data_IF_088916512204
#
_entry.id   IF_088916512204
#
_cell.length_a   1.000
_cell.length_b   1.000
_cell.length_c   1.000
_cell.angle_alpha   90.00
_cell.angle_beta   90.00
_cell.angle_gamma   90.00
#
_symmetry.space_group_name_H-M   'P 1'
#
loop_
_entity.id
_entity.type
_entity.pdbx_description
1 polymer ?
#
# COMPACT_ATOMS: atom_id res chain seq x y z
N UNK A 1 -49.67 -7.37 98.50
CA UNK A 1 -49.16 -6.30 98.45
C UNK A 1 -47.98 -5.96 98.89
N UNK A 2 -47.01 -5.44 98.94
CA UNK A 2 -46.71 -4.58 97.59
C UNK A 2 -45.74 -4.58 96.88
N UNK A 3 -45.72 -3.97 95.69
CA UNK A 3 -45.76 -2.34 94.64
C UNK A 3 -44.59 -1.71 94.98
N UNK A 4 -43.77 -1.57 93.94
CA UNK A 4 -43.17 -0.49 93.28
C UNK A 4 -42.76 -0.82 91.79
N UNK A 5 -43.02 -0.13 90.66
CA UNK A 5 -42.45 -0.20 89.36
C UNK A 5 -41.34 0.78 89.20
N UNK A 6 -40.44 0.51 88.91
CA UNK A 6 -39.64 1.28 87.69
C UNK A 6 -38.18 1.22 87.02
N UNK A 7 -38.42 1.36 85.76
CA UNK A 7 -37.37 1.58 85.03
C UNK A 7 -36.79 0.62 84.05
N UNK A 8 -37.10 0.65 82.79
CA UNK A 8 -36.24 0.29 81.39
C UNK A 8 -34.52 0.04 81.94
N UNK A 9 -34.11 -1.25 82.09
CA UNK A 9 -32.87 -1.26 81.56
C UNK A 9 -32.35 -1.03 79.77
N UNK A 10 -32.02 -0.24 79.39
CA UNK A 10 -31.25 -0.10 78.52
C UNK A 10 -30.97 -1.01 77.37
N UNK A 11 -31.19 -0.97 76.24
CA UNK A 11 -30.98 -1.85 74.78
C UNK A 11 -29.25 -0.82 74.12
N UNK A 12 -28.22 -1.25 73.91
CA UNK A 12 -27.74 -0.34 73.45
C UNK A 12 -27.66 -0.70 72.27
N UNK A 13 -27.47 0.89 71.20
CA UNK A 13 -27.67 1.77 70.19
C UNK A 13 -26.16 1.27 69.56
N UNK A 14 -26.33 1.13 67.64
CA UNK A 14 -25.66 1.55 66.61
C UNK A 14 -26.51 1.79 65.43
N UNK A 15 -26.80 3.26 65.67
CA UNK A 15 -26.19 4.43 64.65
C UNK A 15 -25.22 4.19 63.44
N UNK A 16 -25.86 5.09 62.25
CA UNK A 16 -25.34 5.44 61.27
C UNK A 16 -26.28 4.50 60.21
N UNK A 17 -26.57 4.70 58.77
CA UNK A 17 -27.04 6.31 59.02
C UNK A 17 -27.96 6.26 57.64
N UNK A 18 -28.59 7.33 57.81
CA UNK A 18 -29.93 7.41 56.43
C UNK A 18 -29.63 7.73 55.41
N UNK A 19 -29.29 7.51 53.93
CA UNK A 19 -29.44 7.76 53.26
C UNK A 19 -30.09 7.55 51.95
N UNK A 20 -31.12 7.92 51.24
CA UNK A 20 -32.00 7.36 50.28
C UNK A 20 -31.50 7.53 49.02
N UNK A 21 -31.60 6.70 48.00
CA UNK A 21 -32.24 6.99 46.64
C UNK A 21 -31.31 7.33 45.40
N UNK A 22 -31.00 6.91 44.28
CA UNK A 22 -31.00 7.43 43.09
C UNK A 22 -29.43 6.84 42.33
N UNK A 23 -29.12 5.59 42.24
CA UNK A 23 -28.51 5.41 41.01
C UNK A 23 -29.29 4.57 39.86
N UNK A 24 -29.70 4.77 38.96
CA UNK A 24 -30.60 4.10 38.52
C UNK A 24 -30.30 4.96 36.84
N UNK A 25 -30.24 5.22 35.69
CA UNK A 25 -30.13 6.11 34.92
C UNK A 25 -29.33 6.52 33.67
N UNK A 26 -27.84 6.62 34.48
CA UNK A 26 -27.00 6.80 33.61
C UNK A 26 -25.32 6.24 33.27
N UNK A 27 -25.62 4.80 33.71
CA UNK A 27 -24.47 3.85 33.38
C UNK A 27 -24.71 3.70 31.89
N UNK A 28 -25.74 3.18 31.19
CA UNK A 28 -25.18 2.67 29.57
C UNK A 28 -25.46 4.00 28.72
N UNK A 29 -25.56 5.03 28.77
CA UNK A 29 -24.98 6.07 28.04
C UNK A 29 -23.58 6.66 27.47
N UNK A 30 -23.14 6.43 29.21
CA UNK A 30 -21.65 6.58 29.28
C UNK A 30 -20.65 5.45 28.51
N UNK A 31 -21.92 4.38 28.31
CA UNK A 31 -20.88 2.95 27.91
C UNK A 31 -20.53 3.64 26.01
N UNK A 32 -21.82 3.65 25.95
CA UNK A 32 -22.07 4.29 24.67
C UNK A 32 -21.25 5.47 24.03
N UNK A 33 -21.16 6.32 24.74
CA UNK A 33 -20.38 7.81 24.21
C UNK A 33 -18.79 7.47 24.41
N UNK A 34 -18.29 6.26 25.37
CA UNK A 34 -16.95 5.78 25.44
C UNK A 34 -16.65 4.88 24.13
N UNK A 35 -17.77 4.52 23.07
CA UNK A 35 -17.44 3.68 22.34
C UNK A 35 -17.58 4.01 21.03
N UNK A 36 -18.25 5.28 21.08
CA UNK A 36 -18.45 6.40 20.01
C UNK A 36 -16.90 7.23 19.72
N UNK A 37 -17.06 8.08 20.78
CA UNK A 37 -15.34 7.79 21.13
C UNK A 37 -14.26 7.97 20.71
N UNK A 38 -14.03 6.37 21.09
CA UNK A 38 -13.28 5.36 20.84
C UNK A 38 -13.30 4.73 19.36
N UNK A 39 -14.25 4.72 19.00
CA UNK A 39 -14.52 4.60 17.36
C UNK A 39 -14.10 5.97 16.72
N UNK A 40 -14.42 7.45 17.33
CA UNK A 40 -14.35 8.42 16.42
C UNK A 40 -12.52 8.74 16.26
N UNK A 41 -11.71 8.43 17.29
CA UNK A 41 -10.75 8.47 17.61
C UNK A 41 -9.68 7.37 16.81
N UNK A 42 -10.37 6.73 16.65
CA UNK A 42 -9.64 5.57 15.69
C UNK A 42 -9.75 5.59 14.48
N UNK A 43 -11.01 6.49 13.89
CA UNK A 43 -10.73 7.18 12.21
C UNK A 43 -10.42 8.51 12.38
N UNK A 44 -9.90 9.41 13.37
CA UNK A 44 -9.25 10.83 13.48
C UNK A 44 -7.74 11.03 13.07
N UNK A 45 -7.45 9.24 14.08
CA UNK A 45 -5.98 9.02 13.79
C UNK A 45 -5.92 7.86 12.87
N UNK A 46 -5.44 8.38 11.73
CA UNK A 46 -5.35 7.48 10.81
C UNK A 46 -5.25 6.00 10.94
N UNK A 47 -5.86 5.14 10.70
CA UNK A 47 -5.46 3.54 10.25
C UNK A 47 -4.59 3.33 9.98
N UNK A 48 -3.34 2.48 10.91
CA UNK A 48 -2.71 1.98 10.83
C UNK A 48 -3.26 0.76 11.46
N UNK A 49 -3.86 0.28 10.17
CA UNK A 49 -4.09 -1.28 10.42
C UNK A 49 -2.94 -2.48 10.88
N UNK A 50 -2.86 -3.26 11.15
CA UNK A 50 -1.72 -3.77 10.93
C UNK A 50 -1.88 -5.38 10.23
N UNK A 51 -2.40 -4.71 9.02
CA UNK A 51 -1.83 -5.85 7.63
C UNK A 51 0.06 -5.22 7.46
N UNK A 52 0.54 -6.22 7.58
CA UNK A 52 2.21 -6.28 7.05
C UNK A 52 1.65 -5.49 5.79
N UNK A 53 2.17 -4.50 4.96
CA UNK A 53 1.70 -3.49 3.81
C UNK A 53 3.46 -4.33 3.24
N UNK A 54 2.80 -4.84 2.31
CA UNK A 54 3.47 -5.76 1.26
C UNK A 54 4.53 -4.36 0.79
N UNK A 55 3.88 -3.19 0.57
CA UNK A 55 4.66 -1.82 0.29
C UNK A 55 5.90 -1.91 1.09
N UNK A 56 5.76 -1.87 2.30
CA UNK A 56 7.40 -1.64 3.56
C UNK A 56 8.32 -2.23 2.74
N UNK A 57 8.11 -3.58 3.14
CA UNK A 57 8.93 -4.78 2.65
C UNK A 57 9.55 -5.24 1.24
N UNK A 58 8.79 -4.59 0.28
CA UNK A 58 9.05 -4.39 -1.22
C UNK A 58 9.99 -3.17 -1.36
N UNK A 59 10.16 -2.19 -0.58
CA UNK A 59 10.34 -0.34 -1.08
C UNK A 59 12.34 -0.43 0.00
N UNK A 60 11.54 -1.30 1.13
CA UNK A 60 13.76 -2.29 1.80
C UNK A 60 14.14 -3.16 0.72
N UNK A 61 13.46 -3.98 0.58
CA UNK A 61 13.91 -4.72 -0.46
C UNK A 61 14.84 -4.19 -1.69
N UNK A 62 14.29 -3.14 -2.57
CA UNK A 62 14.67 -2.23 -3.55
C UNK A 62 15.54 -1.72 -3.32
N UNK A 63 15.70 -1.02 -1.99
CA UNK A 63 16.89 -0.53 -1.40
C UNK A 63 18.32 -1.30 -1.22
N UNK A 64 17.92 -2.91 -1.04
CA UNK A 64 19.26 -3.73 -0.88
C UNK A 64 19.65 -4.07 -1.76
N UNK A 65 18.64 -4.16 -2.93
CA UNK A 65 18.89 -4.44 -4.78
C UNK A 65 19.96 -3.26 -5.25
N UNK A 66 19.45 -1.97 -4.96
CA UNK A 66 20.18 -0.74 -5.27
C UNK A 66 21.48 -0.26 -4.80
N UNK A 67 21.91 -1.13 -3.50
CA UNK A 67 22.78 -1.17 -2.45
C UNK A 67 23.88 -2.06 -3.29
N UNK A 68 23.68 -3.40 -3.72
CA UNK A 68 24.26 -4.05 -3.68
C UNK A 68 24.60 -4.25 -5.83
N UNK A 69 23.66 -3.73 -6.57
CA UNK A 69 23.64 -3.47 -7.79
C UNK A 69 24.96 -3.06 -7.93
N UNK A 70 25.61 -3.52 -9.03
CA UNK A 70 26.66 -3.14 -9.97
C UNK A 70 26.37 -2.73 -10.97
N UNK A 71 26.44 -0.97 -11.50
CA UNK A 71 25.47 -1.12 -12.55
C UNK A 71 26.15 -1.81 -14.02
N UNK A 72 27.06 -2.36 -14.27
CA UNK A 72 27.83 -2.64 -15.24
C UNK A 72 27.54 -4.13 -14.98
N UNK A 73 26.78 -4.72 -14.21
CA UNK A 73 26.07 -6.36 -14.23
C UNK A 73 24.30 -6.29 -14.87
N UNK A 74 24.83 -7.58 -15.35
CA UNK A 74 23.24 -7.27 -16.20
C UNK A 74 23.02 -8.91 -15.09
N UNK A 75 21.58 -8.29 -13.93
CA UNK A 75 21.43 -9.45 -13.43
C UNK A 75 20.13 -10.07 -13.65
N UNK A 76 20.20 -11.46 -13.70
CA UNK A 76 19.05 -12.07 -14.02
C UNK A 76 17.80 -12.06 -12.88
N UNK A 77 16.80 -11.97 -13.43
CA UNK A 77 15.34 -11.56 -12.26
C UNK A 77 14.04 -12.76 -13.34
N UNK A 78 13.00 -12.94 -12.28
CA UNK A 78 12.24 -14.01 -12.21
C UNK A 78 10.91 -12.80 -12.29
N UNK A 79 10.34 -12.77 -13.11
CA UNK A 79 8.91 -11.97 -13.25
C UNK A 79 8.13 -12.56 -12.50
N UNK A 80 7.69 -11.82 -11.46
CA UNK A 80 6.46 -12.61 -10.53
C UNK A 80 5.11 -12.53 -10.88
N UNK A 81 4.84 -10.98 -11.56
CA UNK A 81 3.91 -10.41 -12.37
C UNK A 81 3.84 -8.87 -12.95
N UNK A 82 3.12 -8.66 -13.84
CA UNK A 82 2.87 -7.41 -15.04
C UNK A 82 2.18 -6.33 -13.64
N UNK A 83 2.50 -5.29 -13.37
CA UNK A 83 1.40 -4.38 -12.69
C UNK A 83 0.34 -3.66 -13.79
N UNK A 84 1.15 -2.63 -14.24
CA UNK A 84 0.87 -1.76 -15.49
C UNK A 84 2.18 -2.01 -16.64
N UNK A 85 1.75 -1.07 -18.00
CA UNK A 85 2.66 -0.81 -19.07
C UNK A 85 4.09 -0.86 -19.02
N UNK A 86 4.68 0.00 -18.02
CA UNK A 86 6.02 0.14 -17.50
C UNK A 86 6.47 -0.43 -15.86
N UNK A 87 5.48 -1.45 -15.59
CA UNK A 87 6.21 -1.48 -13.66
C UNK A 87 5.13 -2.76 -13.81
N UNK A 88 6.51 -3.91 -13.33
CA UNK A 88 6.39 -5.20 -13.12
C UNK A 88 6.89 -5.51 -12.03
N UNK A 89 6.62 -6.29 -10.86
CA UNK A 89 7.57 -7.27 -9.73
C UNK A 89 8.39 -8.19 -9.83
N UNK A 90 9.82 -8.08 -9.83
CA UNK A 90 10.60 -8.64 -10.07
C UNK A 90 11.00 -10.03 -8.75
N UNK A 91 11.44 -11.02 -9.06
CA UNK A 91 12.24 -11.51 -7.95
C UNK A 91 13.60 -11.68 -8.16
N UNK A 92 14.71 -11.24 -7.65
CA UNK A 92 15.99 -10.99 -7.77
C UNK A 92 16.49 -11.49 -6.57
N UNK A 93 17.21 -12.27 -7.59
CA UNK A 93 18.24 -13.67 -6.39
C UNK A 93 19.58 -12.78 -6.28
N UNK A 94 20.47 -12.89 -5.23
CA UNK A 94 21.26 -12.03 -4.07
C UNK A 94 22.76 -12.98 -4.20
N UNK A 95 23.50 -13.13 -4.60
CA UNK A 95 24.69 -13.19 -4.37
C UNK A 95 24.68 -14.20 -3.27
N UNK A 96 24.53 -13.53 -1.82
CA UNK A 96 24.59 -13.76 -0.61
C UNK A 96 23.46 -15.54 -0.44
N UNK A 97 22.59 -15.43 -1.15
CA UNK A 97 21.81 -16.56 -1.50
C UNK A 97 20.02 -15.96 -0.79
N UNK A 98 19.93 -14.33 -0.86
CA UNK A 98 19.01 -13.69 -0.55
C UNK A 98 17.60 -13.55 -1.46
N UNK A 99 16.69 -13.70 -1.29
CA UNK A 99 15.81 -13.56 -2.43
C UNK A 99 14.88 -12.55 -2.48
N UNK A 100 15.20 -10.82 -3.04
CA UNK A 100 14.49 -9.66 -2.53
C UNK A 100 13.44 -9.77 -3.49
N UNK A 101 12.18 -9.61 -2.96
CA UNK A 101 10.93 -9.04 -3.92
C UNK A 101 11.24 -7.28 -4.69
N UNK A 102 10.89 -7.09 -5.50
CA UNK A 102 11.34 -5.67 -6.10
C UNK A 102 10.24 -4.77 -7.59
N UNK A 103 9.15 -3.82 -7.07
CA UNK A 103 9.00 -3.57 -8.61
C UNK A 103 9.88 -2.73 -8.95
N UNK A 104 10.03 -3.19 -10.27
CA UNK A 104 11.28 -2.45 -11.30
C UNK A 104 10.32 -1.64 -12.45
N UNK A 105 10.18 -0.50 -12.46
CA UNK A 105 9.72 0.64 -13.48
C UNK A 105 10.57 0.35 -14.52
N UNK A 106 10.32 0.01 -15.95
CA UNK A 106 10.77 0.46 -17.08
C UNK A 106 11.88 1.85 -17.37
N UNK A 107 13.11 2.22 -17.66
CA UNK A 107 13.76 3.41 -18.05
C UNK A 107 13.20 4.07 -19.28
N UNK A 108 12.65 5.48 -18.89
CA UNK A 108 13.03 6.38 -20.44
C UNK A 108 11.74 6.08 -20.78
N UNK A 109 10.44 5.42 -20.42
CA UNK A 109 8.93 4.75 -21.01
C UNK A 109 7.90 5.37 -19.84
N UNK A 110 6.86 5.88 -20.21
CA UNK A 110 5.79 6.15 -19.44
C UNK A 110 4.56 5.65 -20.08
N UNK A 111 3.83 4.31 -19.93
CA UNK A 111 2.74 3.63 -20.36
C UNK A 111 1.51 4.49 -19.37
N UNK A 112 0.39 4.15 -20.26
CA UNK A 112 -0.86 4.37 -19.69
C UNK A 112 -1.01 3.39 -18.29
N UNK A 113 -2.02 4.11 -17.67
CA UNK A 113 -2.03 3.33 -16.40
C UNK A 113 -3.23 2.68 -16.20
N UNK A 114 -3.43 1.61 -15.56
CA UNK A 114 -4.65 0.40 -15.32
C UNK A 114 -5.98 1.55 -14.60
N UNK A 115 -5.67 2.41 -13.85
CA UNK A 115 -6.38 3.20 -12.87
C UNK A 115 -6.46 4.28 -13.87
N UNK A 116 -7.32 4.14 -14.97
CA UNK A 116 -7.65 4.89 -15.99
C UNK A 116 -8.54 6.16 -15.94
N UNK A 117 -9.02 7.07 -16.64
CA UNK A 117 -9.99 7.83 -15.57
C UNK A 117 -10.88 8.18 -17.18
N UNK A 118 -10.43 7.77 -18.07
CA UNK A 118 -11.05 7.29 -19.30
C UNK A 118 -11.27 5.72 -20.11
N UNK A 119 -12.27 5.53 -21.21
CA UNK A 119 -12.22 4.35 -21.41
C UNK A 119 -11.12 4.21 -22.51
N UNK A 120 -10.98 4.95 -23.06
CA UNK A 120 -9.62 5.24 -24.29
C UNK A 120 -8.00 4.73 -23.80
N UNK A 121 -7.57 5.53 -22.31
CA UNK A 121 -6.30 5.54 -21.49
C UNK A 121 -6.91 3.68 -21.04
N UNK A 122 -7.82 3.25 -20.67
CA UNK A 122 -7.97 1.71 -19.80
C UNK A 122 -7.67 0.77 -21.05
N UNK A 123 -7.89 1.34 -22.24
CA UNK A 123 -7.62 0.14 -23.60
C UNK A 123 -6.32 -0.26 -23.96
N UNK A 124 -5.85 1.45 -23.64
CA UNK A 124 -4.39 1.46 -24.01
C UNK A 124 -3.63 0.99 -23.02
N UNK A 125 -4.11 1.24 -21.50
CA UNK A 125 -3.12 0.68 -20.45
C UNK A 125 -3.01 -1.05 -20.81
N UNK A 126 -4.29 -1.41 -20.82
CA UNK A 126 -4.44 -3.51 -21.14
C UNK A 126 -3.41 -3.44 -22.46
N UNK A 127 -3.56 -2.74 -23.53
CA UNK A 127 -2.57 -3.10 -24.87
C UNK A 127 -1.21 -3.11 -24.19
N UNK A 128 -0.85 -1.85 -23.60
CA UNK A 128 0.32 -1.97 -22.96
C UNK A 128 0.54 -3.06 -21.90
N UNK A 129 0.21 -3.34 -21.21
CA UNK A 129 0.34 -3.96 -19.87
C UNK A 129 0.33 -5.50 -20.92
N UNK A 130 -0.29 -5.88 -21.88
CA UNK A 130 -0.41 -7.25 -22.74
C UNK A 130 0.98 -6.99 -23.57
N UNK A 131 1.32 -5.84 -24.21
CA UNK A 131 2.48 -6.25 -24.99
C UNK A 131 3.56 -6.45 -23.75
N UNK A 132 3.95 -5.92 -22.72
CA UNK A 132 5.05 -5.84 -21.95
C UNK A 132 4.76 -7.44 -21.36
N UNK A 133 3.99 -8.21 -20.60
CA UNK A 133 3.56 -9.41 -20.61
C UNK A 133 4.13 -10.14 -21.52
N UNK A 134 3.99 -10.62 -22.95
CA UNK A 134 4.59 -11.11 -23.79
C UNK A 134 5.54 -10.84 -24.09
N UNK A 135 6.24 -9.92 -23.75
CA UNK A 135 7.44 -9.22 -23.71
C UNK A 135 8.21 -10.12 -22.76
N UNK A 136 7.87 -10.00 -21.23
CA UNK A 136 8.25 -10.78 -20.39
C UNK A 136 8.34 -12.27 -20.42
N UNK A 137 7.07 -12.60 -21.19
CA UNK A 137 6.83 -14.09 -21.24
C UNK A 137 7.92 -15.09 -21.92
N UNK A 138 8.59 -13.99 -23.19
CA UNK A 138 9.85 -15.09 -23.81
C UNK A 138 11.11 -15.03 -22.68
N UNK A 139 10.86 -14.78 -21.44
CA UNK A 139 12.02 -15.83 -21.09
C UNK A 139 13.41 -15.16 -20.92
N UNK A 140 14.32 -15.36 -19.87
CA UNK A 140 15.91 -14.71 -19.52
C UNK A 140 15.55 -13.19 -19.10
N UNK A 141 15.01 -12.70 -18.25
CA UNK A 141 14.96 -11.71 -18.00
C UNK A 141 16.06 -10.90 -17.00
N UNK A 142 16.40 -10.19 -17.67
CA UNK A 142 17.94 -9.41 -16.77
C UNK A 142 17.89 -7.68 -16.67
N UNK A 143 17.58 -7.62 -15.81
CA UNK A 143 17.85 -5.67 -15.27
C UNK A 143 19.37 -5.20 -15.48
N UNK A 144 19.32 -4.07 -15.97
CA UNK A 144 20.79 -3.68 -15.59
C UNK A 144 20.75 -1.56 -15.43
N UNK A 145 21.75 -1.19 -14.95
CA UNK A 145 21.32 0.58 -15.03
C UNK A 145 20.55 0.80 -14.03
N UNK A 146 20.44 -0.02 -12.61
CA UNK A 146 19.83 0.11 -11.62
C UNK A 146 19.68 1.49 -10.81
N UNK A 147 18.69 2.05 -10.87
CA UNK A 147 18.60 3.24 -10.04
C UNK A 147 17.12 3.71 -8.74
N UNK A 148 17.72 4.81 -7.79
CA UNK A 148 15.89 4.56 -7.46
C UNK A 148 15.00 5.66 -8.06
N UNK A 149 13.70 4.85 -7.58
CA UNK A 149 12.22 5.74 -7.97
C UNK A 149 12.11 6.42 -6.90
N UNK A 150 11.87 8.05 -7.07
CA UNK A 150 10.78 8.65 -5.91
C UNK A 150 10.18 8.41 -4.97
N UNK A 151 9.40 6.90 -5.62
CA UNK A 151 8.30 6.33 -5.32
C UNK A 151 9.00 4.64 -4.51
N UNK A 152 9.81 4.54 -4.35
CA UNK A 152 11.09 3.43 -3.99
C UNK A 152 10.19 2.28 -4.74
N UNK A 153 10.75 2.40 -5.97
CA UNK A 153 10.59 1.27 -7.15
C UNK A 153 12.15 1.34 -7.73
N UNK A 154 12.60 0.23 -8.20
CA UNK A 154 13.59 0.26 -8.88
C UNK A 154 13.68 0.95 -10.18
N UNK A 155 14.09 1.83 -10.72
CA UNK A 155 14.43 2.42 -12.08
C UNK A 155 15.55 1.40 -12.86
N UNK A 156 15.23 0.97 -14.01
CA UNK A 156 16.08 -0.23 -14.61
C UNK A 156 15.58 -0.03 -16.00
N UNK A 157 17.09 -0.81 -16.83
CA UNK A 157 16.88 -0.83 -17.93
C UNK A 157 16.47 -3.07 -18.08
N UNK A 158 15.69 -3.08 -19.06
CA UNK A 158 15.38 -4.69 -19.04
C UNK A 158 15.33 -5.39 -20.35
N UNK A 159 15.90 -6.10 -20.26
CA UNK A 159 16.29 -7.04 -21.38
C UNK A 159 15.85 -8.46 -21.39
N UNK A 160 15.20 -9.16 -22.33
CA UNK A 160 14.82 -10.23 -22.38
C UNK A 160 16.09 -10.87 -23.16
N UNK A 161 15.61 -12.47 -23.21
CA UNK A 161 16.15 -13.79 -23.97
C UNK A 161 16.17 -13.13 -25.57
N UNK A 162 15.38 -12.55 -26.14
CA UNK A 162 14.88 -12.19 -27.62
C UNK A 162 14.93 -10.93 -27.80
N UNK A 163 14.61 -9.93 -27.10
CA UNK A 163 14.42 -8.43 -26.99
C UNK A 163 15.26 -7.82 -26.21
N UNK A 164 16.55 -7.65 -26.51
CA UNK A 164 17.46 -6.71 -25.90
C UNK A 164 17.59 -5.30 -25.27
N UNK A 165 16.01 -4.30 -25.18
CA UNK A 165 15.32 -3.54 -24.84
C UNK A 165 14.19 -3.81 -24.95
N UNK A 166 13.45 -4.10 -24.02
CA UNK A 166 12.14 -3.81 -23.23
C UNK A 166 11.71 -2.71 -23.63
N UNK A 167 12.27 -1.48 -23.07
CA UNK A 167 11.29 -0.47 -23.72
C UNK A 167 11.42 0.28 -24.94
N UNK A 168 12.88 0.15 -25.50
CA UNK A 168 12.50 0.34 -27.24
C UNK A 168 11.67 -0.44 -27.62
N UNK A 169 10.82 -1.53 -27.69
CA UNK A 169 10.21 -2.59 -27.69
C UNK A 169 8.90 -2.10 -27.35
N UNK A 170 8.84 -1.41 -26.28
CA UNK A 170 7.10 -0.87 -26.14
C UNK A 170 7.07 0.47 -27.02
N UNK A 171 8.07 0.84 -27.11
CA UNK A 171 7.65 2.47 -28.02
C UNK A 171 7.70 2.23 -29.31
N UNK A 172 8.55 1.49 -30.14
CA UNK A 172 8.49 0.76 -31.35
C UNK A 172 6.97 0.60 -31.93
N UNK A 173 5.97 -0.14 -30.23
CA UNK A 173 4.95 -1.02 -30.63
C UNK A 173 3.77 0.42 -30.22
N UNK A 174 4.27 1.31 -30.29
CA UNK A 174 2.83 2.11 -29.79
C UNK A 174 2.59 2.12 -27.89
N UNK A 175 2.92 1.63 -27.87
CA UNK A 175 2.43 0.90 -26.51
C UNK A 175 2.52 2.32 -25.19
N UNK A 176 3.92 2.80 -25.27
CA UNK A 176 3.94 3.90 -24.49
C UNK A 176 5.19 4.82 -24.89
N UNK A 177 5.34 6.13 -24.45
CA UNK A 177 5.62 7.80 -25.00
C UNK A 177 6.97 7.37 -24.10
N UNK A 178 8.17 8.27 -25.11
CA UNK A 178 8.99 8.42 -24.44
C UNK A 178 9.28 9.59 -23.42
N UNK A 179 9.46 9.43 -21.78
CA UNK A 179 9.59 9.91 -21.04
C UNK A 179 11.30 9.96 -20.16
N UNK A 180 11.54 11.60 -20.79
CA UNK A 180 12.29 11.73 -19.89
C UNK A 180 12.52 12.50 -18.44
N UNK A 181 11.43 12.77 -17.89
CA UNK A 181 10.84 13.58 -16.90
C UNK A 181 10.15 14.97 -17.28
N UNK A 182 9.45 15.59 -16.22
CA UNK A 182 8.72 16.94 -16.68
C UNK A 182 6.91 16.22 -16.34
N UNK A 183 6.40 17.11 -17.09
CA UNK A 183 4.96 16.89 -17.39
C UNK A 183 4.49 15.87 -18.15
N UNK A 184 3.54 14.85 -18.19
CA UNK A 184 2.75 14.37 -18.69
C UNK A 184 1.83 14.28 -19.38
N UNK A 185 1.20 14.12 -20.88
CA UNK A 185 0.10 14.35 -21.11
C UNK A 185 -0.52 13.49 -20.87
N UNK A 186 -1.87 13.58 -20.69
CA UNK A 186 -3.25 12.75 -20.39
C UNK A 186 -3.06 11.34 -21.80
N UNK A 187 -3.76 10.43 -21.16
CA UNK A 187 -3.72 9.38 -22.24
C UNK A 187 -5.06 9.84 -23.15
N UNK A 188 -5.99 9.86 -22.25
CA UNK A 188 -7.26 9.92 -22.79
C UNK A 188 -7.00 10.91 -24.09
N UNK A 189 -8.03 10.88 -25.59
CA UNK A 189 -8.06 11.27 -26.22
C UNK A 189 -8.48 12.94 -25.55
N UNK A 190 -8.01 14.06 -26.37
CA UNK A 190 -8.65 15.05 -26.08
C UNK A 190 -9.85 15.26 -26.75
N UNK A 191 -11.19 14.91 -26.89
CA UNK A 191 -12.35 14.96 -27.43
C UNK A 191 -12.38 16.29 -28.19
N UNK A 192 -12.40 16.40 -29.34
CA UNK A 192 -12.37 17.77 -29.62
C UNK A 192 -13.85 18.16 -29.63
N UNK A 193 -13.28 19.83 -29.07
CA UNK A 193 -14.35 20.71 -28.60
C UNK A 193 -14.63 21.03 -29.91
N UNK A 194 -15.37 21.05 -30.84
CA UNK A 194 -15.60 21.60 -32.21
C UNK A 194 -16.55 22.34 -31.62
N UNK A 195 -15.75 23.85 -31.57
CA UNK A 195 -16.85 24.98 -31.49
C UNK A 195 -17.99 24.95 -30.39
#
# INVERSE_FOLDING_TARGET
>A
MPRFDPSHPYRPSYSGSPFSRHFSGLLPWMFVVAIVVAVVLTFRHGMNWPFPHAIDGQSRDAQIILQQANPDIRQPVDVIRTIDGDTFLARVRQRDGRVLVARVRLRGIDAPEMKASCQDELDKAQAATGALRDLLGQGGVTIANLGPDKYGRVLANVATRRTADVSAALLAGGYARSYNGGHRDGWCARGWRFW
#
